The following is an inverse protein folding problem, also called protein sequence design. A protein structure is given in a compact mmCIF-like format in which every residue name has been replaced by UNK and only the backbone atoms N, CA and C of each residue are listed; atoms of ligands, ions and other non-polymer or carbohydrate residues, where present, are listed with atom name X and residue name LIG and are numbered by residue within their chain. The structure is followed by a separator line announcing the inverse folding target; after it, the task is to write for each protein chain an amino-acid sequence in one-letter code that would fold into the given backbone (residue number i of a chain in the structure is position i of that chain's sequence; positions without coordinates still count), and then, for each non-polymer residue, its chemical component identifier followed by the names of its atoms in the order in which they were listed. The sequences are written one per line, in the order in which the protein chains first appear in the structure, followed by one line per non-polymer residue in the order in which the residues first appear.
data_IF_925818984401
#
_entry.id   IF_925818984401
#
_cell.length_a   1.000
_cell.length_b   1.000
_cell.length_c   1.000
_cell.angle_alpha   90.00
_cell.angle_beta   90.00
_cell.angle_gamma   90.00
#
_symmetry.space_group_name_H-M   'P 1'
#
loop_
_entity.id
_entity.type
_entity.pdbx_description
1 polymer ?
#
# COMPACT_ATOMS: atom_id res chain seq x y z
N UNK A 1 -52.32 12.22 -12.89
CA UNK A 1 -51.34 13.54 -13.08
C UNK A 1 -49.89 13.47 -13.46
N UNK A 2 -49.84 13.33 -14.60
CA UNK A 2 -47.71 12.94 -14.69
C UNK A 2 -46.84 14.15 -14.68
N UNK A 3 -46.76 14.35 -13.46
CA UNK A 3 -45.90 15.76 -13.62
C UNK A 3 -44.35 15.62 -14.43
N UNK A 4 -44.87 16.16 -15.95
CA UNK A 4 -43.97 16.53 -16.69
C UNK A 4 -42.20 17.09 -15.56
N UNK A 5 -41.82 16.05 -15.80
CA UNK A 5 -40.49 16.60 -15.53
C UNK A 5 -39.12 17.49 -16.80
N UNK A 6 -39.09 18.57 -16.98
CA UNK A 6 -38.57 19.36 -17.29
C UNK A 6 -37.42 19.80 -17.05
N UNK A 7 -36.49 19.43 -18.00
CA UNK A 7 -34.96 19.69 -17.76
C UNK A 7 -34.55 21.25 -18.22
N UNK A 8 -33.94 21.69 -17.43
CA UNK A 8 -33.61 23.07 -18.05
C UNK A 8 -32.13 23.19 -18.23
N UNK A 9 -31.29 23.87 -19.19
CA UNK A 9 -30.07 23.43 -19.66
C UNK A 9 -29.23 24.27 -18.74
N UNK A 10 -29.62 25.42 -18.60
CA UNK A 10 -28.76 26.46 -17.70
C UNK A 10 -28.49 25.89 -15.76
N UNK A 11 -29.82 25.30 -15.38
CA UNK A 11 -29.88 24.80 -14.35
C UNK A 11 -29.13 23.68 -14.30
N UNK A 12 -28.88 22.92 -14.91
CA UNK A 12 -28.42 21.42 -15.30
C UNK A 12 -26.86 22.03 -15.34
N UNK A 13 -26.03 23.28 -16.18
CA UNK A 13 -24.94 23.23 -15.88
C UNK A 13 -24.62 23.85 -14.83
N UNK A 14 -25.30 24.75 -14.01
CA UNK A 14 -24.98 25.90 -13.08
C UNK A 14 -25.31 24.54 -12.11
N UNK A 15 -25.70 23.59 -11.20
CA UNK A 15 -25.55 22.14 -10.73
C UNK A 15 -23.99 21.35 -11.02
N UNK A 16 -23.90 21.32 -12.01
CA UNK A 16 -22.22 20.26 -12.15
C UNK A 16 -21.49 21.50 -12.30
N UNK A 17 -21.87 23.06 -12.44
CA UNK A 17 -20.34 24.13 -12.25
C UNK A 17 -20.18 23.75 -10.79
N UNK A 18 -21.24 23.66 -9.61
CA UNK A 18 -21.55 23.82 -8.58
C UNK A 18 -20.94 22.63 -8.00
N UNK A 19 -20.26 21.66 -8.36
CA UNK A 19 -19.49 20.22 -8.17
C UNK A 19 -19.73 18.87 -8.84
N UNK A 20 -18.94 17.95 -8.48
CA UNK A 20 -19.04 16.42 -8.85
C UNK A 20 -20.35 15.68 -8.65
N UNK A 21 -21.60 15.12 -9.56
CA UNK A 21 -22.30 14.95 -9.55
C UNK A 21 -22.89 14.05 -10.31
N UNK A 22 -23.85 12.43 -9.41
CA UNK A 22 -23.86 11.91 -10.63
C UNK A 22 -25.04 11.74 -11.46
N UNK A 23 -25.00 10.79 -12.80
CA UNK A 23 -26.20 10.95 -13.31
C UNK A 23 -27.52 10.74 -12.77
N UNK A 24 -27.50 9.51 -12.26
CA UNK A 24 -28.72 9.75 -11.19
C UNK A 24 -29.21 10.56 -10.08
N UNK A 25 -28.30 11.48 -9.63
CA UNK A 25 -28.54 12.70 -8.79
C UNK A 25 -29.13 14.07 -9.57
N UNK A 26 -28.82 14.08 -10.61
CA UNK A 26 -28.91 15.12 -11.39
C UNK A 26 -30.37 14.47 -12.10
N UNK A 27 -30.88 13.26 -12.38
CA UNK A 27 -32.01 12.61 -12.94
C UNK A 27 -32.87 13.27 -11.61
N UNK A 28 -32.78 12.75 -10.73
CA UNK A 28 -33.84 13.01 -9.67
C UNK A 28 -35.00 12.05 -9.88
N UNK A 29 -35.14 11.47 -10.82
CA UNK A 29 -36.34 10.54 -11.73
C UNK A 29 -36.27 9.11 -12.25
N UNK A 30 -37.02 8.61 -12.41
CA UNK A 30 -36.96 7.55 -13.42
C UNK A 30 -37.78 7.59 -14.47
N UNK A 31 -38.55 8.27 -14.96
CA UNK A 31 -39.04 8.79 -15.97
C UNK A 31 -37.76 8.45 -17.30
N UNK A 32 -38.59 7.38 -17.81
CA UNK A 32 -37.14 7.21 -19.59
C UNK A 32 -37.22 8.65 -19.96
N UNK A 33 -38.31 9.19 -20.85
CA UNK A 33 -38.85 10.71 -21.61
C UNK A 33 -38.19 11.61 -20.66
N UNK A 34 -38.10 11.75 -19.18
CA UNK A 34 -37.48 12.86 -18.50
C UNK A 34 -35.69 12.42 -18.42
N UNK A 35 -35.58 11.31 -18.79
CA UNK A 35 -34.11 10.98 -18.92
C UNK A 35 -33.32 10.53 -20.15
N UNK A 36 -34.31 11.06 -21.10
CA UNK A 36 -33.90 11.23 -22.52
C UNK A 36 -33.39 12.60 -22.82
N UNK A 37 -34.43 13.63 -21.55
CA UNK A 37 -34.02 14.80 -22.28
C UNK A 37 -33.07 15.47 -21.05
N UNK A 38 -33.07 15.03 -20.35
CA UNK A 38 -31.39 15.17 -19.26
C UNK A 38 -30.38 14.88 -20.06
N UNK A 39 -30.06 13.88 -20.78
CA UNK A 39 -29.23 13.02 -21.50
C UNK A 39 -28.71 13.98 -23.04
N UNK A 40 -29.86 14.24 -23.54
CA UNK A 40 -29.77 15.24 -24.74
C UNK A 40 -29.27 16.08 -24.61
N UNK A 41 -29.37 17.21 -23.20
CA UNK A 41 -28.52 18.31 -22.88
C UNK A 41 -27.10 17.61 -22.35
N UNK A 42 -26.84 16.65 -21.71
CA UNK A 42 -25.24 16.41 -20.98
C UNK A 42 -24.87 16.10 -21.99
N UNK A 43 -25.27 15.41 -23.07
CA UNK A 43 -24.24 15.08 -24.84
C UNK A 43 -24.19 16.46 -24.90
N UNK A 44 -25.20 17.49 -25.37
CA UNK A 44 -24.64 18.55 -25.78
C UNK A 44 -23.48 19.57 -25.15
N UNK A 45 -24.03 19.67 -23.83
CA UNK A 45 -22.87 20.09 -22.70
C UNK A 45 -21.38 19.72 -23.12
N UNK A 46 -21.36 18.23 -23.18
CA UNK A 46 -19.93 17.56 -23.31
C UNK A 46 -19.24 17.68 -24.58
N UNK A 47 -20.61 17.99 -25.69
CA UNK A 47 -19.55 17.94 -27.15
C UNK A 47 -18.82 19.69 -27.40
N UNK A 48 -19.56 20.52 -26.51
CA UNK A 48 -19.20 21.94 -26.54
C UNK A 48 -18.05 21.69 -25.53
N UNK A 49 -17.19 21.08 -24.67
CA UNK A 49 -16.34 20.72 -23.67
C UNK A 49 -16.94 21.85 -22.39
N UNK A 50 -18.21 22.09 -21.93
CA UNK A 50 -18.66 22.56 -20.73
C UNK A 50 -18.05 21.65 -19.68
N UNK A 51 -18.63 20.27 -19.73
CA UNK A 51 -18.78 19.62 -19.26
C UNK A 51 -17.88 18.36 -19.33
N UNK A 52 -16.96 17.60 -18.09
CA UNK A 52 -16.46 16.24 -18.71
C UNK A 52 -17.08 15.41 -17.61
N UNK A 53 -17.02 14.17 -17.93
CA UNK A 53 -17.21 12.87 -17.36
C UNK A 53 -15.93 12.45 -16.11
N UNK A 54 -15.84 12.01 -14.91
CA UNK A 54 -14.92 11.90 -14.29
C UNK A 54 -15.28 10.65 -13.33
N UNK A 55 -14.52 9.52 -12.75
CA UNK A 55 -14.19 8.50 -11.87
C UNK A 55 -14.30 8.91 -10.50
N UNK A 56 -15.39 8.77 -9.54
CA UNK A 56 -14.86 9.57 -8.14
C UNK A 56 -15.43 8.03 -7.59
N UNK A 57 -14.68 7.35 -6.79
CA UNK A 57 -14.55 6.48 -5.97
C UNK A 57 -15.59 5.04 -7.09
N UNK A 58 -15.29 4.99 -7.77
CA UNK A 58 -15.83 4.00 -8.65
C UNK A 58 -16.78 4.53 -9.95
N UNK A 59 -17.42 5.23 -8.84
CA UNK A 59 -19.07 5.94 -9.91
C UNK A 59 -18.48 6.89 -11.14
N UNK A 60 -19.23 7.48 -12.01
CA UNK A 60 -18.86 8.37 -12.92
C UNK A 60 -19.93 9.59 -12.34
N UNK A 61 -18.95 11.01 -12.56
CA UNK A 61 -19.54 12.04 -11.76
C UNK A 61 -19.15 13.07 -13.14
N UNK A 62 -20.49 13.96 -13.55
CA UNK A 62 -20.26 14.99 -13.97
C UNK A 62 -19.62 16.37 -13.62
N UNK A 63 -18.71 16.53 -14.46
CA UNK A 63 -17.95 17.93 -14.01
C UNK A 63 -17.84 19.15 -14.67
N UNK A 64 -17.56 20.32 -13.94
CA UNK A 64 -17.36 21.37 -15.64
C UNK A 64 -16.29 20.97 -15.72
N UNK A 65 -15.82 21.60 -17.25
CA UNK A 65 -13.99 21.36 -18.02
C UNK A 65 -13.49 21.50 -16.84
N UNK A 66 -13.45 22.51 -16.82
CA UNK A 66 -12.00 23.13 -15.95
C UNK A 66 -12.01 22.98 -14.60
N UNK A 67 -12.66 22.27 -13.72
CA UNK A 67 -13.03 21.67 -12.79
C UNK A 67 -12.00 21.10 -12.24
N UNK A 68 -10.85 21.48 -10.80
CA UNK A 68 -10.00 20.71 -10.10
C UNK A 68 -10.33 20.42 -8.88
N UNK A 69 -10.09 19.52 -8.41
CA UNK A 69 -10.59 18.62 -7.28
C UNK A 69 -10.24 19.03 -6.26
N UNK A 70 -10.55 20.10 -4.85
CA UNK A 70 -10.52 20.74 -3.90
C UNK A 70 -10.29 19.76 -2.61
N UNK A 71 -9.81 20.20 -1.72
CA UNK A 71 -8.48 19.68 -0.75
C UNK A 71 -9.62 19.44 0.16
N UNK A 72 -10.58 20.01 0.27
CA UNK A 72 -11.95 19.38 1.10
C UNK A 72 -12.63 18.48 0.56
N UNK A 73 -12.21 18.16 -0.50
CA UNK A 73 -13.24 16.81 -1.22
C UNK A 73 -12.21 15.69 -1.04
N UNK A 74 -10.65 16.06 -1.41
CA UNK A 74 -9.91 15.22 -0.93
C UNK A 74 -10.31 14.76 0.25
N UNK A 75 -10.11 14.94 1.34
CA UNK A 75 -10.29 14.70 2.83
C UNK A 75 -11.47 13.90 3.04
N UNK A 76 -12.82 14.35 2.68
CA UNK A 76 -14.25 13.87 2.30
C UNK A 76 -14.02 12.03 1.80
N UNK A 77 -13.31 12.23 0.71
CA UNK A 77 -13.16 11.21 -0.35
C UNK A 77 -12.47 9.78 1.06
N UNK A 78 -11.55 10.27 1.59
CA UNK A 78 -10.30 9.75 2.30
C UNK A 78 -11.03 8.93 3.46
N UNK A 79 -11.91 10.11 4.33
CA UNK A 79 -12.66 9.87 4.80
C UNK A 79 -13.57 9.23 5.10
N UNK A 80 -14.86 9.27 3.93
CA UNK A 80 -16.10 8.25 3.50
C UNK A 80 -14.84 6.70 3.13
N UNK A 81 -13.93 5.99 2.65
CA UNK A 81 -13.43 5.16 2.75
C UNK A 81 -12.90 4.71 4.31
N UNK A 82 -13.10 5.22 5.50
CA UNK A 82 -12.84 4.85 6.71
C UNK A 82 -13.81 4.07 7.37
N UNK A 83 -13.70 3.23 8.03
CA UNK A 83 -14.06 3.09 9.64
C UNK A 83 -13.65 3.64 11.09
N UNK A 84 -14.58 4.39 11.26
CA UNK A 84 -14.91 5.22 13.00
C UNK A 84 -14.51 4.38 14.16
N UNK A 85 -13.49 3.98 14.85
CA UNK A 85 -13.31 3.23 15.79
C UNK A 85 -13.82 4.29 17.37
N UNK A 86 -14.23 4.24 18.46
CA UNK A 86 -14.49 4.59 19.75
C UNK A 86 -13.00 5.43 20.18
N UNK A 87 -11.93 5.31 19.99
CA UNK A 87 -10.84 5.54 20.32
C UNK A 87 -10.28 6.88 19.30
N UNK A 88 -11.48 7.69 18.42
CA UNK A 88 -11.42 8.31 17.46
C UNK A 88 -10.48 8.03 15.99
N UNK A 89 -10.11 6.72 15.86
CA UNK A 89 -9.09 6.55 15.29
C UNK A 89 -9.85 6.56 13.63
N UNK A 90 -9.94 6.38 12.58
CA UNK A 90 -10.31 6.56 11.17
C UNK A 90 -9.50 4.98 10.27
N UNK A 91 -9.63 4.39 10.39
CA UNK A 91 -9.01 3.07 9.98
C UNK A 91 -9.32 2.86 8.57
N UNK A 92 -8.33 3.03 7.35
CA UNK A 92 -8.53 2.94 6.17
C UNK A 92 -9.02 1.39 6.11
N UNK A 93 -9.99 1.34 5.12
CA UNK A 93 -10.45 0.21 4.23
C UNK A 93 -10.19 -0.51 3.11
N UNK A 94 -9.47 0.59 2.23
CA UNK A 94 -8.86 0.19 1.27
C UNK A 94 -7.51 -0.42 1.26
N UNK A 95 -6.78 -0.35 0.11
CA UNK A 95 -5.69 -1.39 0.00
C UNK A 95 -4.74 -0.37 0.85
N UNK A 96 -3.91 -1.21 1.39
CA UNK A 96 -2.46 -0.82 2.62
C UNK A 96 -1.23 -1.98 1.99
N UNK A 97 -0.49 -0.51 1.37
CA UNK A 97 0.69 -1.02 0.95
C UNK A 97 1.52 -1.61 2.16
N UNK A 98 2.44 -2.82 2.23
CA UNK A 98 3.59 -3.02 3.13
C UNK A 98 4.51 -2.42 3.63
N UNK A 99 4.85 -1.17 2.76
CA UNK A 99 6.24 -0.31 2.87
C UNK A 99 5.39 1.13 3.17
N UNK A 100 4.45 1.39 2.45
CA UNK A 100 3.92 2.78 2.52
C UNK A 100 2.76 2.71 3.18
N UNK A 101 1.91 2.07 3.31
CA UNK A 101 0.59 2.22 4.20
C UNK A 101 -0.40 2.07 3.36
N UNK A 102 -1.42 2.78 4.23
CA UNK A 102 -3.00 3.42 3.15
C UNK A 102 -2.35 3.90 2.43
N UNK A 103 -3.21 3.59 1.04
CA UNK A 103 -3.05 4.22 -0.19
C UNK A 103 -4.02 4.12 -0.59
N UNK A 104 -4.32 5.72 -1.50
CA UNK A 104 -5.46 6.55 -1.82
C UNK A 104 -5.16 6.81 -3.26
N UNK A 105 -6.12 6.63 -4.18
CA UNK A 105 -6.17 6.92 -5.73
C UNK A 105 -7.04 7.91 -5.90
N UNK A 106 -6.76 9.15 -6.89
CA UNK A 106 -7.99 10.00 -6.99
C UNK A 106 -8.11 10.28 -8.55
N UNK A 107 -9.04 9.38 -9.01
CA UNK A 107 -9.44 8.97 -10.24
C UNK A 107 -8.41 8.02 -11.03
N UNK A 108 -8.87 7.65 -12.50
CA UNK A 108 -8.70 6.44 -13.06
C UNK A 108 -7.32 6.22 -13.28
N UNK A 109 -6.54 7.64 -14.26
CA UNK A 109 -5.03 7.81 -14.30
C UNK A 109 -4.19 8.63 -13.22
N UNK A 110 -4.75 8.70 -11.93
CA UNK A 110 -4.18 9.49 -10.88
C UNK A 110 -3.01 8.56 -10.01
N UNK A 111 -2.43 9.00 -9.81
CA UNK A 111 -0.84 8.09 -9.09
C UNK A 111 -1.55 7.87 -7.91
N UNK A 112 -1.34 6.08 -7.47
CA UNK A 112 -1.28 5.97 -6.34
C UNK A 112 -0.68 6.54 -5.13
N UNK A 113 -1.24 7.30 -4.44
CA UNK A 113 -0.68 8.23 -3.02
C UNK A 113 -0.54 7.73 -2.23
N UNK A 114 -0.16 7.98 -0.74
CA UNK A 114 -0.35 7.50 0.71
C UNK A 114 -1.29 8.38 1.10
N UNK A 115 -2.66 7.86 1.79
CA UNK A 115 -3.55 8.88 2.27
C UNK A 115 -3.02 9.37 3.57
N UNK A 116 -2.31 8.87 4.87
CA UNK A 116 -1.94 9.96 5.59
C UNK A 116 -0.59 10.89 4.66
N UNK A 117 -0.20 11.32 3.63
CA UNK A 117 0.83 12.00 3.07
C UNK A 117 -0.45 13.37 2.37
N UNK A 118 -1.00 12.68 2.01
CA UNK A 118 -2.36 13.64 1.58
C UNK A 118 -3.16 14.41 3.07
N UNK A 119 -3.58 13.67 3.40
CA UNK A 119 -4.09 14.55 4.87
C UNK A 119 -3.32 15.49 5.63
N UNK A 120 -1.97 14.89 5.73
CA UNK A 120 -0.93 15.89 6.09
C UNK A 120 -0.75 17.18 5.36
N UNK A 121 -0.66 17.06 4.24
CA UNK A 121 -0.15 18.03 3.30
C UNK A 121 -1.66 18.49 3.21
N UNK A 122 -2.46 18.61 3.43
CA UNK A 122 -3.60 19.21 3.37
C UNK A 122 -3.62 20.58 4.84
N UNK A 123 -3.86 19.41 6.00
CA UNK A 123 -3.47 19.94 7.45
C UNK A 123 -3.01 20.86 7.90
N UNK A 124 -1.20 20.54 6.91
CA UNK A 124 -0.43 21.40 7.56
C UNK A 124 1.04 21.83 7.11
N UNK A 125 0.22 21.32 5.30
CA UNK A 125 1.34 21.97 4.24
C UNK A 125 2.41 20.78 4.15
N UNK A 126 3.22 20.99 3.08
CA UNK A 126 3.88 19.74 2.37
C UNK A 126 5.17 19.26 3.07
N UNK A 127 5.52 17.80 2.96
CA UNK A 127 6.48 17.51 3.43
C UNK A 127 7.73 17.50 3.01
N UNK A 128 9.55 17.98 3.34
CA UNK A 128 10.52 16.97 3.20
C UNK A 128 10.73 16.30 2.63
N UNK A 129 11.86 16.06 2.01
CA UNK A 129 12.38 15.09 0.74
C UNK A 129 12.40 13.64 1.45
N UNK A 130 12.85 13.87 2.81
CA UNK A 130 13.45 12.41 4.13
C UNK A 130 12.18 12.39 4.72
N UNK A 131 11.24 13.14 5.04
CA UNK A 131 9.94 12.95 6.00
C UNK A 131 8.69 12.66 5.56
N UNK A 132 8.36 11.56 6.24
CA UNK A 132 7.29 10.33 6.28
C UNK A 132 6.56 10.91 6.91
N UNK A 133 5.09 10.07 7.23
CA UNK A 133 3.91 10.49 8.15
C UNK A 133 3.55 8.66 8.25
N UNK A 134 3.51 8.53 9.86
CA UNK A 134 3.34 6.97 10.23
C UNK A 134 1.78 7.71 11.02
N UNK A 135 1.52 6.19 11.10
CA UNK A 135 0.42 6.63 12.56
C UNK A 135 0.98 6.30 13.87
N UNK A 136 0.19 7.07 14.93
CA UNK A 136 0.80 7.59 15.82
C UNK A 136 0.08 6.66 17.14
N UNK A 137 -0.88 6.04 16.66
CA UNK A 137 -1.46 4.96 17.85
C UNK A 137 -1.09 3.44 16.85
N UNK A 138 -1.66 2.99 17.74
CA UNK A 138 -1.38 1.06 17.36
C UNK A 138 -1.85 0.71 16.33
N UNK A 139 -2.79 1.05 15.63
CA UNK A 139 -3.60 0.39 14.31
C UNK A 139 -2.52 1.14 13.06
N UNK A 140 -1.85 0.51 12.12
CA UNK A 140 -0.91 0.89 10.94
C UNK A 140 -1.83 1.34 10.20
N UNK A 141 -3.38 1.34 9.58
CA UNK A 141 -4.32 1.51 8.79
C UNK A 141 -4.77 2.64 9.36
N UNK A 142 -4.80 2.90 10.35
CA UNK A 142 -5.11 4.69 10.79
C UNK A 142 -4.66 5.57 9.99
N UNK A 143 -5.75 6.81 9.45
CA UNK A 143 -5.47 8.10 8.60
C UNK A 143 -5.88 9.35 9.37
N UNK A 144 -6.39 9.30 10.69
CA UNK A 144 -6.37 10.14 11.48
C UNK A 144 -5.33 11.05 11.42
N UNK A 145 -5.29 12.37 11.22
CA UNK A 145 -4.68 13.59 11.34
C UNK A 145 -4.13 14.07 12.96
N UNK A 146 -4.80 13.73 13.96
CA UNK A 146 -3.97 13.47 15.45
C UNK A 146 -3.42 13.02 15.78
N UNK A 147 -4.16 11.27 15.07
CA UNK A 147 -3.18 10.57 15.79
C UNK A 147 -2.26 10.27 14.49
N UNK A 148 -1.21 11.17 13.56
CA UNK A 148 0.02 10.83 12.60
C UNK A 148 0.96 11.66 13.00
N UNK A 149 1.97 10.92 12.88
CA UNK A 149 3.87 11.59 13.57
C UNK A 149 4.26 11.57 12.70
N UNK A 150 5.45 12.41 12.12
CA UNK A 150 6.33 12.87 11.37
C UNK A 150 7.34 11.36 11.91
N UNK A 151 8.06 11.24 10.94
CA UNK A 151 8.99 10.03 10.86
C UNK A 151 10.05 10.44 10.00
N UNK A 152 10.93 10.05 9.79
CA UNK A 152 12.22 9.56 8.81
C UNK A 152 11.85 8.47 8.41
N UNK A 153 12.71 8.70 6.62
CA UNK A 153 12.85 6.84 5.90
C UNK A 153 13.44 6.29 6.99
N UNK A 154 14.54 6.66 7.38
CA UNK A 154 15.17 5.91 8.55
C UNK A 154 14.76 5.31 9.52
N UNK A 155 13.63 6.12 10.52
CA UNK A 155 13.05 5.55 11.66
C UNK A 155 11.94 4.23 10.77
N UNK A 156 11.64 3.95 9.60
CA UNK A 156 11.29 2.43 9.32
C UNK A 156 12.14 0.92 9.45
N UNK A 157 13.86 1.44 9.33
CA UNK A 157 14.25 0.60 9.47
C UNK A 157 14.82 0.05 10.80
N UNK A 158 14.30 1.02 11.84
CA UNK A 158 14.64 0.50 13.43
C UNK A 158 13.73 0.18 14.13
N UNK A 159 12.41 -0.59 13.26
CA UNK A 159 11.23 -0.73 14.23
C UNK A 159 10.77 -2.42 13.81
N UNK A 160 11.27 -2.60 12.50
CA UNK A 160 10.75 -4.28 11.87
C UNK A 160 11.86 -5.04 12.74
N UNK A 161 10.87 -5.64 14.19
CA UNK A 161 11.32 -7.08 14.26
C UNK A 161 11.64 -8.04 13.09
N UNK A 162 12.82 -8.37 13.19
CA UNK A 162 13.34 -9.12 12.14
C UNK A 162 12.78 -10.04 12.37
N UNK A 163 12.01 -11.69 11.50
CA UNK A 163 11.80 -12.49 12.06
C UNK A 163 13.28 -13.22 12.79
N UNK A 164 13.03 -14.15 12.89
CA UNK A 164 14.29 -15.45 13.41
C UNK A 164 14.55 -15.93 12.15
N UNK A 165 13.94 -16.14 11.56
CA UNK A 165 14.00 -16.79 10.12
C UNK A 165 14.94 -15.52 9.04
N UNK A 166 14.72 -14.33 9.02
CA UNK A 166 15.14 -13.29 8.32
C UNK A 166 16.54 -13.28 8.89
N UNK A 167 16.50 -13.37 9.97
CA UNK A 167 17.90 -13.17 10.71
C UNK A 167 18.97 -14.24 10.45
N UNK A 168 18.41 -14.96 10.79
CA UNK A 168 19.14 -16.33 10.38
C UNK A 168 19.78 -16.85 8.65
N UNK A 169 18.93 -15.77 7.80
CA UNK A 169 19.19 -15.66 6.31
C UNK A 169 20.17 -14.46 6.71
N UNK A 170 20.11 -13.10 6.69
CA UNK A 170 20.46 -12.06 7.01
C UNK A 170 22.64 -12.68 7.56
N UNK A 171 22.45 -13.89 8.76
CA UNK A 171 23.34 -13.87 8.85
C UNK A 171 24.10 -15.04 8.28
N UNK A 172 23.46 -16.13 8.08
CA UNK A 172 23.90 -16.87 6.44
C UNK A 172 24.86 -16.42 5.48
N UNK A 173 24.16 -15.45 5.05
CA UNK A 173 24.43 -14.06 3.81
C UNK A 173 25.73 -13.64 3.88
N UNK A 174 26.22 -13.04 5.05
CA UNK A 174 26.90 -12.18 5.86
C UNK A 174 28.09 -13.23 5.95
N UNK A 175 27.97 -15.03 6.15
CA UNK A 175 28.82 -15.71 6.92
C UNK A 175 29.40 -16.31 5.56
N UNK A 176 28.67 -16.48 4.21
CA UNK A 176 29.16 -16.80 3.23
C UNK A 176 29.42 -16.23 2.11
N UNK A 177 29.37 -14.08 2.54
CA UNK A 177 30.76 -13.40 1.83
C UNK A 177 31.70 -13.46 2.59
N UNK A 178 32.24 -14.03 3.68
CA UNK A 178 33.14 -13.45 4.30
C UNK A 178 33.89 -15.10 4.74
N UNK A 179 33.38 -15.87 4.26
CA UNK A 179 33.72 -17.29 4.83
C UNK A 179 34.19 -17.98 3.23
N UNK A 180 34.97 -19.45 3.78
CA UNK A 180 35.90 -20.15 3.14
C UNK A 180 34.50 -20.92 2.07
N UNK A 181 33.20 -20.85 3.02
CA UNK A 181 32.42 -21.71 2.38
C UNK A 181 31.18 -21.13 1.79
N UNK A 182 30.31 -21.66 1.25
CA UNK A 182 28.86 -20.88 0.98
C UNK A 182 27.69 -22.85 1.23
N UNK A 183 26.49 -22.63 0.49
CA UNK A 183 25.60 -23.48 0.82
C UNK A 183 25.86 -24.76 -0.18
N UNK A 184 26.30 -24.19 -1.47
CA UNK A 184 26.69 -24.50 -2.26
C UNK A 184 27.98 -25.95 -2.18
N UNK A 185 29.07 -25.33 -1.97
CA UNK A 185 30.29 -26.55 -1.13
C UNK A 185 29.56 -27.27 0.28
N UNK A 186 28.74 -26.86 0.79
CA UNK A 186 27.87 -27.64 2.02
C UNK A 186 27.48 -28.68 1.62
N UNK A 187 26.91 -28.44 0.44
CA UNK A 187 25.77 -29.23 0.04
C UNK A 187 26.63 -30.58 -0.72
N UNK A 188 27.43 -30.13 -1.49
CA UNK A 188 29.32 -30.85 -2.23
C UNK A 188 29.55 -31.55 -0.89
N UNK A 189 30.11 -30.88 0.76
CA UNK A 189 30.39 -31.68 1.69
C UNK A 189 29.70 -33.02 2.29
N UNK A 190 28.51 -32.61 2.29
CA UNK A 190 27.36 -33.84 2.48
C UNK A 190 26.85 -34.84 1.87
N UNK A 191 27.28 -34.26 0.43
CA UNK A 191 26.93 -35.67 -0.33
C UNK A 191 28.14 -36.47 -0.87
N UNK A 192 29.46 -35.55 -0.45
CA UNK A 192 30.43 -36.52 -0.42
C UNK A 192 30.79 -37.44 0.22
N UNK A 193 31.23 -39.09 0.18
CA UNK A 193 32.04 -40.02 0.52
C UNK A 193 33.15 -39.63 0.54
N UNK A 194 34.10 -39.11 0.22
CA UNK A 194 35.33 -38.82 0.69
C UNK A 194 36.16 -38.36 2.25
N UNK A 195 37.14 -38.16 2.07
CA UNK A 195 37.25 -38.66 4.02
C UNK A 195 37.36 -37.04 4.21
N UNK A 196 37.04 -36.83 5.40
CA UNK A 196 37.25 -35.53 6.23
C UNK A 196 38.76 -34.50 6.10
N UNK A 197 39.57 -35.12 5.65
CA UNK A 197 40.86 -34.41 5.67
C UNK A 197 41.38 -34.08 4.68
N UNK A 198 40.38 -34.95 3.16
CA UNK A 198 40.53 -34.32 1.94
C UNK A 198 39.90 -33.26 1.95
N UNK A 199 38.43 -33.37 2.11
CA UNK A 199 37.56 -32.51 2.09
C UNK A 199 37.90 -30.86 2.83
N UNK A 200 38.65 -31.22 3.85
CA UNK A 200 39.43 -29.94 4.81
C UNK A 200 40.73 -29.57 4.12
N UNK A 201 41.41 -30.16 3.33
CA UNK A 201 42.37 -29.83 1.99
C UNK A 201 41.54 -28.63 1.31
N UNK A 202 40.94 -29.51 0.40
CA UNK A 202 40.17 -28.72 -0.62
C UNK A 202 39.21 -27.68 -0.64
N UNK A 203 38.88 -27.53 0.77
CA UNK A 203 38.00 -26.60 1.20
C UNK A 203 38.80 -25.62 2.21
N UNK A 204 39.98 -25.78 2.50
CA UNK A 204 40.90 -24.65 2.96
C UNK A 204 40.33 -24.36 4.36
N UNK A 205 39.52 -25.44 5.02
CA UNK A 205 38.89 -25.63 6.20
C UNK A 205 39.07 -26.66 7.43
N UNK A 206 39.46 -26.43 8.80
CA UNK A 206 39.05 -27.41 9.42
C UNK A 206 38.99 -28.95 9.56
N UNK A 207 39.16 -30.12 10.08
CA UNK A 207 38.61 -31.20 9.39
C UNK A 207 37.47 -31.16 10.75
N UNK A 208 37.32 -30.74 12.59
CA UNK A 208 36.30 -30.86 12.73
C UNK A 208 35.25 -29.89 12.21
N UNK A 209 35.52 -28.50 11.24
CA UNK A 209 34.08 -27.51 10.74
C UNK A 209 33.35 -28.75 9.65
N UNK A 210 34.25 -29.74 8.79
CA UNK A 210 33.87 -30.65 8.08
C UNK A 210 32.85 -31.66 8.35
N UNK A 211 33.10 -32.31 9.75
CA UNK A 211 32.66 -33.17 10.67
C UNK A 211 30.95 -32.87 10.92
N UNK A 212 31.03 -31.02 11.28
CA UNK A 212 29.97 -30.24 11.90
C UNK A 212 28.78 -30.56 10.64
N UNK A 213 29.43 -30.30 9.68
CA UNK A 213 28.80 -29.73 8.33
C UNK A 213 27.84 -31.22 8.03
N UNK A 214 28.64 -32.10 8.03
CA UNK A 214 27.90 -33.34 8.02
C UNK A 214 27.13 -34.19 8.78
N UNK A 215 27.44 -33.63 10.22
CA UNK A 215 26.54 -33.70 11.22
C UNK A 215 25.05 -32.77 11.57
N UNK A 216 25.20 -31.88 10.15
CA UNK A 216 24.23 -30.87 10.52
C UNK A 216 24.49 -30.22 11.53
N UNK A 217 25.08 -29.77 12.07
CA UNK A 217 25.19 -28.89 13.62
C UNK A 217 25.82 -27.56 13.05
N UNK A 218 26.63 -27.26 12.16
CA UNK A 218 26.47 -26.04 11.63
C UNK A 218 25.80 -25.93 10.12
N UNK A 219 25.72 -24.92 9.37
CA UNK A 219 24.94 -24.65 8.10
C UNK A 219 23.97 -25.78 8.09
N UNK A 220 22.87 -25.83 9.07
CA UNK A 220 21.67 -26.19 8.76
C UNK A 220 20.49 -25.92 7.88
N UNK A 221 20.15 -26.63 6.85
CA UNK A 221 18.72 -25.82 5.94
C UNK A 221 17.50 -26.03 6.45
N UNK A 222 16.98 -24.48 6.30
CA UNK A 222 16.24 -24.43 6.21
C UNK A 222 14.61 -24.42 4.89
N UNK A 223 14.13 -25.71 5.39
CA UNK A 223 13.05 -26.06 3.85
C UNK A 223 12.15 -26.85 4.33
N UNK A 224 11.63 -27.24 5.57
CA UNK A 224 10.64 -28.22 5.87
C UNK A 224 9.35 -27.71 6.75
N UNK A 225 8.69 -28.50 6.90
CA UNK A 225 7.56 -28.74 7.58
C UNK A 225 8.27 -28.73 9.52
N UNK A 226 9.28 -28.72 9.57
CA UNK A 226 10.05 -28.93 10.87
C UNK A 226 10.73 -27.34 11.51
N UNK A 227 10.86 -26.50 10.02
CA UNK A 227 11.50 -25.61 10.63
C UNK A 227 10.97 -24.42 12.14
N UNK A 228 9.63 -24.78 11.87
CA UNK A 228 8.93 -23.91 13.77
C UNK A 228 9.93 -24.60 15.10
N UNK A 229 10.63 -25.43 14.56
CA UNK A 229 11.21 -26.70 15.86
C UNK A 229 12.70 -26.59 16.46
N UNK A 230 12.73 -25.35 15.44
CA UNK A 230 14.98 -25.45 15.70
C UNK A 230 14.59 -24.30 16.90
N UNK A 231 15.35 -25.01 18.16
CA UNK A 231 15.75 -24.25 19.20
C UNK A 231 16.66 -22.81 18.49
N UNK A 232 16.01 -21.83 18.96
CA UNK A 232 17.05 -20.43 19.31
C UNK A 232 17.97 -20.54 19.66
N UNK A 233 19.25 -20.47 19.29
CA UNK A 233 20.72 -20.53 19.90
C UNK A 233 20.33 -19.50 21.36
N UNK A 234 20.05 -20.43 21.75
CA UNK A 234 20.32 -19.33 23.26
C UNK A 234 21.89 -18.35 23.52
N UNK A 235 21.83 -17.38 23.86
CA UNK A 235 22.63 -16.28 23.96
C UNK A 235 23.85 -16.88 24.99
N UNK A 236 25.23 -17.70 24.70
CA UNK A 236 26.14 -17.50 25.56
C UNK A 236 26.65 -16.04 25.62
#
# INVERSE_FOLDING_TARGET
MTRRFEFDRDQVLATIEAGPVQYAALAGTMSDSARAQLRAIIDALVSEGRIRLIQLDRFPHYVAADWVMSDELRLQLIEGKCRRTLDGCLIWTGYIDPRRGPMVRFGPDGPPTAARRVVWTIKRGPLGLQQTVRAGCDDPACVAYEHMKLGTRADKARGRSLTPLTRLRIARAQQAARGKLDLEKVRAIRASAESETVLAERYGVSKPTIGQIRRNETWREEGGMFTALIPGRARA
#
